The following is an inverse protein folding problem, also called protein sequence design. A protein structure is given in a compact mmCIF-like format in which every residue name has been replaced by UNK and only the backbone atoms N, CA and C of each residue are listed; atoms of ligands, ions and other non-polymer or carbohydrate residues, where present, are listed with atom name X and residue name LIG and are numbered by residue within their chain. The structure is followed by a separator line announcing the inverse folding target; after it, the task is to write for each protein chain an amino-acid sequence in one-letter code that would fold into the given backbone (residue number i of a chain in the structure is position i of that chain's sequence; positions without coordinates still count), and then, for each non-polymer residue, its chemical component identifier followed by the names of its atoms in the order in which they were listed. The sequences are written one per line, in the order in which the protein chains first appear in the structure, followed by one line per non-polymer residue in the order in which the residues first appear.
data_IF_585189495880
#
_entry.id   IF_585189495880
#
_cell.length_a   1.000
_cell.length_b   1.000
_cell.length_c   1.000
_cell.angle_alpha   90.00
_cell.angle_beta   90.00
_cell.angle_gamma   90.00
#
_symmetry.space_group_name_H-M   'P 1'
#
loop_
_entity.id
_entity.type
_entity.pdbx_description
1 polymer ?
#
# COMPACT_ATOMS: atom_id res chain seq x y z
N UNK A 1 0.53 22.37 0.30
CA UNK A 1 -1.45 23.02 0.43
C UNK A 1 -1.47 21.65 1.05
N UNK A 2 -2.09 21.57 2.39
CA UNK A 2 -2.85 20.92 3.52
C UNK A 2 -4.19 20.67 3.38
N UNK A 3 -5.00 20.11 3.40
CA UNK A 3 -6.43 19.80 3.37
C UNK A 3 -6.78 19.28 4.36
N UNK A 4 -7.46 19.99 5.13
CA UNK A 4 -8.49 19.30 6.29
C UNK A 4 -9.66 18.83 6.01
N UNK A 5 -9.87 17.59 5.79
CA UNK A 5 -11.63 16.42 5.57
C UNK A 5 -11.87 16.28 6.55
N UNK A 6 -13.25 16.86 6.88
CA UNK A 6 -13.74 16.63 8.42
C UNK A 6 -15.31 16.18 7.94
N UNK A 7 -16.12 15.35 8.85
CA UNK A 7 -16.63 14.82 8.51
C UNK A 7 -18.10 15.44 9.66
N UNK A 8 -19.12 15.48 9.23
CA UNK A 8 -20.46 15.66 9.74
C UNK A 8 -21.67 14.83 9.85
N UNK A 9 -21.88 14.60 10.96
CA UNK A 9 -22.71 13.48 11.36
C UNK A 9 -24.37 14.67 11.55
N UNK A 10 -24.99 13.02 12.18
CA UNK A 10 -26.75 13.50 12.21
C UNK A 10 -26.35 13.22 13.89
N UNK A 11 -27.12 14.72 14.64
CA UNK A 11 -27.32 14.13 16.07
C UNK A 11 -29.05 15.21 16.17
N UNK A 12 -29.88 14.66 17.11
CA UNK A 12 -31.04 15.59 17.40
C UNK A 12 -30.81 16.83 18.57
N UNK A 13 -29.84 16.76 19.14
CA UNK A 13 -29.48 18.05 19.54
C UNK A 13 -28.42 18.46 19.26
N UNK A 14 -28.03 18.33 18.30
CA UNK A 14 -26.70 19.28 18.45
C UNK A 14 -25.66 18.03 18.78
N UNK A 15 -24.03 18.69 18.51
CA UNK A 15 -22.95 18.06 19.60
C UNK A 15 -22.93 18.40 21.19
N UNK A 16 -22.47 17.94 21.71
CA UNK A 16 -22.12 18.78 23.11
C UNK A 16 -20.34 19.19 23.02
N UNK A 17 -20.71 20.00 23.68
CA UNK A 17 -18.92 20.51 24.21
C UNK A 17 -18.31 19.47 24.96
N UNK A 18 -17.21 19.04 24.43
CA UNK A 18 -16.40 18.86 25.32
C UNK A 18 -14.70 19.21 24.82
N UNK A 19 -14.29 18.74 26.18
CA UNK A 19 -12.29 18.43 26.16
C UNK A 19 -11.88 17.51 25.47
N UNK A 20 -10.89 17.75 24.45
CA UNK A 20 -10.31 16.76 23.86
C UNK A 20 -8.70 16.91 24.19
N UNK A 21 -8.13 16.00 24.27
CA UNK A 21 -6.81 15.89 25.05
C UNK A 21 -5.71 15.27 23.45
N UNK A 22 -4.46 16.07 22.89
CA UNK A 22 -3.92 15.13 21.85
C UNK A 22 -2.58 14.54 22.33
N UNK A 23 -1.97 13.82 21.60
CA UNK A 23 -0.70 12.98 21.60
C UNK A 23 0.00 13.89 22.57
N UNK A 24 0.34 14.75 22.18
CA UNK A 24 1.23 15.78 22.41
C UNK A 24 0.94 16.55 24.04
N UNK A 25 -0.01 15.96 24.50
CA UNK A 25 -0.77 16.49 25.65
C UNK A 25 -1.54 17.74 26.25
N UNK A 26 -1.72 18.62 24.81
CA UNK A 26 -2.18 19.77 25.00
C UNK A 26 -4.21 19.28 25.00
N UNK A 27 -4.32 20.18 25.34
CA UNK A 27 -6.15 20.34 25.76
C UNK A 27 -7.01 21.30 25.38
N UNK A 28 -7.59 21.36 24.59
CA UNK A 28 -8.09 21.57 23.48
C UNK A 28 -10.03 22.06 24.26
N UNK A 29 -10.10 22.73 25.06
CA UNK A 29 -11.41 22.45 25.89
C UNK A 29 -12.33 23.60 25.14
N UNK A 30 -14.14 22.86 26.02
CA UNK A 30 -14.90 24.14 25.32
C UNK A 30 -15.44 23.40 23.88
N UNK A 31 -14.95 22.51 23.32
CA UNK A 31 -15.01 21.96 21.64
C UNK A 31 -16.54 21.33 21.55
N UNK A 32 -16.93 22.02 20.26
CA UNK A 32 -18.58 21.46 19.70
C UNK A 32 -18.24 20.94 18.69
N UNK A 33 -17.49 20.55 17.51
CA UNK A 33 -16.85 19.99 16.54
C UNK A 33 -15.52 19.97 16.43
N UNK A 34 -14.99 19.06 16.33
CA UNK A 34 -13.53 18.22 16.07
C UNK A 34 -12.92 18.97 14.78
N UNK A 35 -13.76 19.04 13.51
CA UNK A 35 -13.00 19.63 12.62
C UNK A 35 -12.95 20.74 12.69
N UNK A 36 -13.56 22.09 13.73
CA UNK A 36 -13.19 23.23 14.12
C UNK A 36 -11.73 23.45 14.77
N UNK A 37 -11.59 22.39 16.00
CA UNK A 37 -10.40 22.34 17.00
C UNK A 37 -9.20 21.66 16.52
N UNK A 38 -9.77 21.12 14.83
CA UNK A 38 -8.30 20.50 14.11
C UNK A 38 -7.85 21.52 13.33
N UNK A 39 -8.97 22.69 12.95
CA UNK A 39 -8.67 23.69 12.22
C UNK A 39 -7.93 24.66 13.07
N UNK A 40 -8.03 25.02 14.28
CA UNK A 40 -7.28 25.67 15.48
C UNK A 40 -5.87 25.18 15.77
N UNK A 41 -5.59 23.90 15.92
CA UNK A 41 -4.47 22.87 15.80
C UNK A 41 -3.26 23.00 15.30
N UNK A 42 -3.97 22.60 13.83
CA UNK A 42 -3.09 22.01 12.48
C UNK A 42 -2.79 23.51 11.88
N UNK A 43 -4.03 24.50 11.69
CA UNK A 43 -3.92 25.97 10.26
C UNK A 43 -3.19 25.05 9.09
N UNK A 44 -4.35 24.46 8.64
CA UNK A 44 -4.46 23.72 7.40
C UNK A 44 -4.86 25.12 6.68
N UNK A 45 -4.46 24.89 4.90
CA UNK A 45 -4.48 25.57 3.98
C UNK A 45 -6.07 25.99 3.39
N UNK A 46 -6.65 24.90 3.97
CA UNK A 46 -8.54 24.54 3.01
C UNK A 46 -9.02 23.47 3.98
N UNK A 47 -10.14 23.16 3.99
CA UNK A 47 -11.57 22.45 4.90
C UNK A 47 -12.27 21.98 3.71
N UNK A 48 -12.87 20.97 3.51
CA UNK A 48 -13.71 20.34 3.12
C UNK A 48 -14.43 19.84 3.94
N UNK A 49 -15.75 20.08 3.98
CA UNK A 49 -16.88 19.44 5.08
C UNK A 49 -17.66 18.63 4.54
N UNK A 50 -17.84 17.46 5.01
CA UNK A 50 -18.37 16.01 4.22
C UNK A 50 -19.28 15.82 5.05
N UNK A 51 -20.27 15.86 4.14
CA UNK A 51 -21.78 15.50 5.20
C UNK A 51 -23.09 15.11 4.15
N UNK A 52 -23.76 14.11 4.88
CA UNK A 52 -25.45 13.64 4.03
C UNK A 52 -26.04 14.83 4.54
N UNK A 53 -27.26 14.34 3.52
CA UNK A 53 -28.57 15.46 3.47
C UNK A 53 -29.33 15.67 4.87
N UNK A 54 -28.98 14.75 5.75
CA UNK A 54 -29.30 14.83 7.10
C UNK A 54 -28.56 15.41 8.33
N UNK A 55 -27.10 15.71 7.60
CA UNK A 55 -25.79 15.81 8.14
C UNK A 55 -26.16 17.66 8.96
N UNK A 56 -25.86 17.71 9.97
CA UNK A 56 -26.26 18.80 11.40
C UNK A 56 -24.84 19.96 10.12
N UNK A 57 -25.07 20.82 9.11
CA UNK A 57 -24.77 21.27 8.51
C UNK A 57 -25.10 22.86 8.94
N UNK A 58 -26.01 23.14 9.91
CA UNK A 58 -26.26 24.47 10.94
C UNK A 58 -25.39 24.43 12.24
N UNK A 59 -24.68 23.80 12.60
CA UNK A 59 -23.85 23.38 13.42
C UNK A 59 -22.80 24.56 13.86
N UNK A 60 -22.61 25.51 12.83
CA UNK A 60 -21.80 26.60 12.44
C UNK A 60 -22.53 28.14 12.80
N UNK A 61 -23.51 27.45 13.05
CA UNK A 61 -24.65 28.86 13.70
C UNK A 61 -24.46 29.09 14.92
N UNK A 62 -24.13 30.45 15.06
CA UNK A 62 -23.70 30.65 16.75
C UNK A 62 -24.20 32.57 16.41
N UNK A 63 -25.05 33.14 17.49
CA UNK A 63 -25.43 34.14 17.48
C UNK A 63 -24.90 35.54 16.69
N UNK A 64 -25.36 35.91 15.91
CA UNK A 64 -25.06 37.03 14.56
C UNK A 64 -24.40 36.60 12.93
N UNK A 65 -25.22 35.63 12.87
CA UNK A 65 -25.24 35.46 11.27
C UNK A 65 -24.96 36.64 10.29
N UNK A 66 -24.05 36.85 9.65
CA UNK A 66 -24.17 38.34 8.94
C UNK A 66 -25.05 38.06 7.83
N UNK A 67 -25.98 38.56 8.06
CA UNK A 67 -27.42 38.34 6.93
C UNK A 67 -27.99 37.24 6.13
N UNK A 68 -27.66 36.24 6.92
CA UNK A 68 -28.10 35.01 6.23
C UNK A 68 -29.22 34.07 6.58
N UNK A 69 -29.94 34.93 7.42
CA UNK A 69 -31.05 34.06 8.49
C UNK A 69 -32.38 33.56 7.77
N UNK A 70 -32.35 33.62 6.88
CA UNK A 70 -33.42 33.04 5.83
C UNK A 70 -32.74 31.59 5.13
N UNK A 71 -31.55 31.75 4.43
CA UNK A 71 -30.83 30.88 4.51
C UNK A 71 -30.19 29.68 5.24
N UNK A 72 -30.54 30.14 6.38
CA UNK A 72 -29.77 29.49 7.76
C UNK A 72 -30.87 28.72 7.80
N UNK A 73 -32.20 29.15 8.53
CA UNK A 73 -33.30 28.41 8.61
C UNK A 73 -34.01 27.36 7.56
N UNK A 74 -33.50 27.87 6.30
CA UNK A 74 -34.21 26.54 5.25
C UNK A 74 -33.14 25.92 5.66
N UNK A 75 -31.55 26.00 5.52
CA UNK A 75 -31.06 25.10 5.72
C UNK A 75 -30.86 23.92 6.58
N UNK A 76 -31.68 24.73 8.02
CA UNK A 76 -31.91 23.77 9.72
C UNK A 76 -32.93 22.66 9.12
N UNK A 77 -33.98 23.81 8.10
CA UNK A 77 -35.44 22.80 8.06
C UNK A 77 -35.08 21.56 7.03
N UNK A 78 -33.92 21.85 5.84
CA UNK A 78 -34.10 20.52 4.59
C UNK A 78 -33.01 20.01 5.66
N UNK A 79 -31.88 20.44 6.24
CA UNK A 79 -31.10 18.85 6.94
C UNK A 79 -32.12 17.86 8.42
N UNK A 80 -33.11 18.84 8.84
CA UNK A 80 -33.85 17.82 9.91
C UNK A 80 -34.90 17.09 8.57
N UNK A 81 -34.95 17.52 7.96
CA UNK A 81 -36.14 16.10 6.61
C UNK A 81 -35.38 15.31 5.84
N UNK A 82 -34.25 15.79 5.63
CA UNK A 82 -32.82 14.82 5.15
C UNK A 82 -32.91 15.38 3.54
N UNK A 83 -33.07 16.41 3.30
CA UNK A 83 -33.66 17.06 1.63
C UNK A 83 -32.52 18.51 1.35
N UNK A 84 -31.39 18.54 1.98
CA UNK A 84 -30.61 19.45 1.71
C UNK A 84 -29.83 18.84 0.51
N UNK A 85 -29.87 20.13 -0.26
CA UNK A 85 -29.10 20.23 -1.29
C UNK A 85 -27.81 20.75 -1.95
N UNK A 86 -27.21 20.67 -3.12
CA UNK A 86 -25.75 21.03 -2.89
C UNK A 86 -26.19 22.54 -2.92
N UNK A 87 -26.78 23.10 -4.00
CA UNK A 87 -27.12 24.50 -3.98
C UNK A 87 -27.22 25.53 -2.24
N UNK A 88 -28.06 24.50 -2.16
CA UNK A 88 -28.15 25.20 -0.02
C UNK A 88 -26.97 25.42 0.76
N UNK A 89 -25.73 24.42 0.04
CA UNK A 89 -24.10 24.61 0.64
C UNK A 89 -23.81 25.61 0.33
N UNK A 90 -23.95 26.16 -0.84
CA UNK A 90 -22.88 27.71 -1.38
C UNK A 90 -23.03 28.57 -0.66
N UNK A 91 -24.15 29.01 0.42
CA UNK A 91 -23.85 30.67 0.47
C UNK A 91 -23.23 30.60 2.10
N UNK A 92 -23.35 28.72 2.21
CA UNK A 92 -22.80 28.42 3.60
C UNK A 92 -21.18 28.13 3.36
N UNK A 93 -20.81 28.02 2.46
CA UNK A 93 -18.77 27.24 2.11
C UNK A 93 -18.73 29.01 2.22
N UNK A 94 -19.11 29.86 1.26
CA UNK A 94 -18.65 31.27 1.29
C UNK A 94 -18.35 31.94 2.60
N UNK A 95 -19.79 31.75 3.77
CA UNK A 95 -20.08 32.04 4.81
C UNK A 95 -18.40 31.69 6.19
N UNK A 96 -17.82 30.36 5.92
CA UNK A 96 -17.24 30.08 5.90
C UNK A 96 -15.92 29.63 5.58
N UNK A 97 -15.80 30.55 4.97
CA UNK A 97 -14.72 30.67 3.71
C UNK A 97 -13.56 32.31 4.57
N UNK A 98 -14.37 33.26 4.87
CA UNK A 98 -15.00 34.55 5.17
C UNK A 98 -14.10 34.28 6.58
N UNK A 99 -14.98 33.81 7.66
CA UNK A 99 -15.21 33.34 9.03
C UNK A 99 -13.59 32.52 9.91
N UNK A 100 -13.31 31.56 8.66
CA UNK A 100 -12.37 31.10 9.05
C UNK A 100 -11.00 31.64 8.14
N UNK A 101 -11.08 32.40 7.34
CA UNK A 101 -10.14 33.18 6.20
C UNK A 101 -9.54 31.91 5.72
N UNK A 102 -9.62 31.02 5.27
CA UNK A 102 -9.48 29.57 4.56
C UNK A 102 -10.54 29.23 3.82
N UNK A 103 -10.08 28.52 2.43
CA UNK A 103 -11.40 28.12 1.33
C UNK A 103 -11.65 27.09 2.10
N UNK A 104 -13.21 26.97 1.83
CA UNK A 104 -13.99 26.09 2.42
C UNK A 104 -14.83 25.60 1.75
N UNK A 105 -15.28 24.25 1.39
CA UNK A 105 -16.17 23.66 0.39
C UNK A 105 -17.04 22.94 0.88
N UNK A 106 -18.31 23.26 1.64
CA UNK A 106 -19.10 21.96 2.27
C UNK A 106 -19.34 20.94 0.84
N UNK A 107 -19.06 19.70 0.66
CA UNK A 107 -19.65 18.34 0.08
C UNK A 107 -20.41 17.36 0.44
N UNK A 108 -21.31 17.56 -0.04
CA UNK A 108 -22.79 16.78 0.11
C UNK A 108 -22.40 14.97 -0.58
N UNK A 109 -22.41 14.19 0.31
CA UNK A 109 -22.56 12.95 0.17
C UNK A 109 -23.58 11.92 0.26
N UNK A 110 -23.86 10.60 -0.18
CA UNK A 110 -24.69 9.96 -0.15
C UNK A 110 -24.51 9.62 0.96
N UNK A 111 -25.72 8.99 1.55
CA UNK A 111 -25.31 7.26 2.74
C UNK A 111 -24.79 6.52 3.01
N UNK A 112 -24.13 6.42 1.30
CA UNK A 112 -23.42 5.07 1.35
C UNK A 112 -23.98 3.81 1.16
N UNK A 113 -25.19 3.73 1.18
CA UNK A 113 -26.17 2.47 1.37
C UNK A 113 -25.75 1.57 0.31
N UNK A 114 -25.63 1.85 -0.99
CA UNK A 114 -25.15 1.32 -2.20
C UNK A 114 -23.76 0.97 -2.24
N UNK A 115 -23.40 -0.01 -2.93
CA UNK A 115 -22.11 0.06 -4.04
C UNK A 115 -22.08 1.58 -5.03
N UNK A 116 -22.96 1.52 -6.03
CA UNK A 116 -22.71 3.10 -6.23
C UNK A 116 -22.85 4.21 -5.83
N UNK A 117 -23.44 4.09 -4.54
CA UNK A 117 -23.75 5.09 -3.17
C UNK A 117 -21.72 5.81 -3.25
N UNK A 118 -21.36 4.41 -2.92
CA UNK A 118 -20.06 4.39 -2.01
C UNK A 118 -18.96 5.17 -2.98
N UNK A 119 -18.85 5.08 -4.25
CA UNK A 119 -18.35 4.59 -5.16
C UNK A 119 -18.42 6.04 -5.79
N UNK A 120 -19.66 6.69 -5.55
CA UNK A 120 -19.90 8.42 -5.47
C UNK A 120 -19.44 9.06 -4.92
N UNK A 121 -19.10 8.50 -3.78
CA UNK A 121 -18.58 9.51 -2.80
C UNK A 121 -17.19 9.50 -3.05
N UNK A 122 -16.29 8.29 -3.51
CA UNK A 122 -15.03 8.40 -3.80
C UNK A 122 -14.65 9.15 -5.13
N UNK A 123 -15.70 9.28 -6.10
CA UNK A 123 -15.83 9.93 -7.51
C UNK A 123 -15.50 11.81 -7.11
N UNK A 124 -16.84 11.85 -6.01
CA UNK A 124 -16.60 12.91 -5.53
C UNK A 124 -15.20 14.05 -4.53
N UNK A 125 -14.92 12.56 -3.81
CA UNK A 125 -13.37 13.41 -3.05
C UNK A 125 -12.09 13.53 -4.38
N UNK A 126 -12.39 12.11 -5.11
CA UNK A 126 -11.08 12.39 -6.12
C UNK A 126 -11.48 13.65 -7.05
N UNK A 127 -12.41 14.66 -7.65
CA UNK A 127 -13.30 15.62 -8.12
C UNK A 127 -12.30 16.96 -7.61
N UNK A 128 -12.50 17.09 -5.93
CA UNK A 128 -12.28 17.90 -5.60
C UNK A 128 -11.09 18.41 -5.18
N UNK A 129 -10.57 17.05 -4.58
CA UNK A 129 -8.64 17.11 -4.40
C UNK A 129 -7.81 17.21 -5.30
N UNK A 130 -6.95 17.85 -5.71
CA UNK A 130 -5.75 17.57 -6.63
C UNK A 130 -4.78 16.63 -6.59
N UNK A 131 -4.00 17.07 -7.79
CA UNK A 131 -2.91 15.63 -7.47
C UNK A 131 -1.78 15.97 -6.46
N UNK A 132 -1.05 14.92 -5.43
CA UNK A 132 -0.04 15.17 -5.09
C UNK A 132 -0.73 15.95 -3.31
N UNK A 133 -2.03 16.29 -3.15
CA UNK A 133 -2.09 17.25 -2.23
C UNK A 133 -1.96 16.34 -1.03
N UNK A 134 -2.27 17.20 0.22
CA UNK A 134 -1.95 16.55 1.42
C UNK A 134 -2.97 16.67 2.24
N UNK A 135 -3.28 15.63 2.57
CA UNK A 135 -4.93 15.45 3.52
C UNK A 135 -4.73 15.12 4.98
N UNK A 136 -5.26 15.83 6.01
CA UNK A 136 -5.72 15.33 7.30
C UNK A 136 -7.26 14.67 7.14
N UNK A 137 -7.57 13.77 7.51
CA UNK A 137 -8.66 12.89 7.51
C UNK A 137 -9.44 13.55 9.25
N UNK A 138 -10.77 14.27 9.08
CA UNK A 138 -11.62 13.75 11.04
C UNK A 138 -12.63 12.75 10.24
N UNK A 139 -12.53 11.76 11.12
CA UNK A 139 -13.46 10.81 10.94
C UNK A 139 -14.73 10.94 12.61
N UNK A 140 -14.31 11.86 13.37
CA UNK A 140 -14.84 12.05 14.42
C UNK A 140 -16.26 12.05 14.54
N UNK A 141 -17.15 12.69 14.27
CA UNK A 141 -18.45 12.72 13.41
C UNK A 141 -19.17 11.77 12.55
N UNK A 142 -18.07 11.24 11.47
CA UNK A 142 -18.59 10.22 10.67
C UNK A 142 -19.93 9.30 10.90
N UNK A 143 -20.59 9.02 10.06
CA UNK A 143 -21.51 8.13 10.60
C UNK A 143 -21.13 6.66 10.09
N UNK A 144 -21.10 5.51 11.47
CA UNK A 144 -21.33 4.19 11.05
C UNK A 144 -19.86 3.44 10.33
N UNK A 145 -20.43 3.18 9.21
CA UNK A 145 -19.33 3.11 7.90
C UNK A 145 -18.81 3.82 7.34
N UNK A 146 -18.96 5.03 7.35
CA UNK A 146 -18.45 6.27 6.82
C UNK A 146 -16.56 6.23 6.76
N UNK A 147 -16.24 6.24 7.76
CA UNK A 147 -14.89 5.91 8.24
C UNK A 147 -14.19 5.02 6.95
N UNK A 148 -15.16 3.60 7.48
CA UNK A 148 -13.96 2.63 6.43
C UNK A 148 -14.09 2.69 4.99
N UNK A 149 -15.11 3.95 3.94
CA UNK A 149 -15.22 4.09 3.06
C UNK A 149 -14.02 5.01 3.22
N UNK A 150 -13.57 5.77 3.49
CA UNK A 150 -12.90 6.83 4.00
C UNK A 150 -11.48 6.08 4.02
N UNK A 151 -11.59 5.41 4.49
CA UNK A 151 -9.98 4.71 4.71
C UNK A 151 -9.71 3.94 2.67
N UNK A 152 -10.61 3.66 2.84
CA UNK A 152 -10.43 2.87 0.79
C UNK A 152 -10.24 4.27 0.34
N UNK A 153 -11.08 5.37 0.29
CA UNK A 153 -10.49 6.74 -0.65
C UNK A 153 -9.42 7.59 -0.30
N UNK A 154 -8.85 7.16 1.12
CA UNK A 154 -7.31 7.69 1.15
C UNK A 154 -6.14 6.19 0.31
N UNK A 155 -6.92 5.41 0.25
CA UNK A 155 -6.05 4.03 -0.63
C UNK A 155 -6.09 4.73 -1.76
N UNK A 156 -6.97 4.41 -2.54
CA UNK A 156 -7.17 4.48 -4.07
C UNK A 156 -7.03 6.21 -4.53
N UNK A 157 -7.13 7.04 -3.83
CA UNK A 157 -6.50 8.74 -4.39
C UNK A 157 -4.91 8.37 -4.00
N UNK A 158 -4.35 7.62 -2.88
CA UNK A 158 -2.67 7.40 -2.93
C UNK A 158 -2.40 6.96 -4.02
N UNK A 159 -3.39 6.04 -4.65
CA UNK A 159 -2.70 5.73 -5.97
C UNK A 159 -2.88 6.48 -7.32
N UNK A 160 -3.93 6.79 -7.32
CA UNK A 160 -4.53 7.57 -8.44
C UNK A 160 -4.17 8.97 -8.63
N UNK A 161 -4.15 9.52 -7.51
CA UNK A 161 -3.76 10.88 -8.02
C UNK A 161 -2.71 11.16 -6.49
N UNK A 162 -1.66 10.55 -6.44
CA UNK A 162 -0.83 10.46 -4.91
C UNK A 162 -1.10 11.53 -4.08
N UNK A 163 -2.44 11.05 -3.70
CA UNK A 163 -2.90 12.19 -1.91
C UNK A 163 -1.52 11.54 -1.30
N UNK A 164 -1.38 12.08 -0.25
CA UNK A 164 -0.64 12.16 0.63
C UNK A 164 -1.36 12.25 2.06
N UNK A 165 -2.16 11.44 2.46
CA UNK A 165 -2.98 11.50 3.99
C UNK A 165 -2.42 11.72 5.44
N UNK A 166 -1.87 12.92 5.62
CA UNK A 166 -0.77 12.98 6.49
C UNK A 166 -1.55 12.51 7.60
N UNK A 167 -2.45 12.87 8.35
CA UNK A 167 -3.05 11.96 9.53
C UNK A 167 -4.29 11.53 9.61
N UNK A 168 -5.20 10.64 10.12
CA UNK A 168 -6.47 10.31 10.19
C UNK A 168 -6.65 10.44 12.02
N UNK A 169 -7.45 11.89 12.45
CA UNK A 169 -7.92 12.44 13.97
C UNK A 169 -9.59 11.55 13.92
N UNK A 170 -9.77 11.11 15.41
CA UNK A 170 -10.78 10.49 15.60
C UNK A 170 -11.07 11.17 17.36
N UNK A 171 -11.65 12.46 17.61
CA UNK A 171 -11.86 12.42 19.07
C UNK A 171 -13.24 11.57 19.55
N UNK A 172 -12.19 10.62 20.37
CA UNK A 172 -12.80 9.02 21.15
C UNK A 172 -13.63 9.92 22.09
N UNK A 173 -14.80 10.47 21.94
CA UNK A 173 -15.60 10.47 23.26
C UNK A 173 -15.99 9.39 24.37
N UNK A 174 -15.76 9.61 25.58
CA UNK A 174 -15.66 8.12 26.56
C UNK A 174 -16.91 9.24 27.57
N UNK A 175 -18.10 8.22 27.55
CA UNK A 175 -18.97 8.51 28.63
C UNK A 175 -18.42 9.11 30.82
N UNK A 176 -18.41 9.99 31.25
CA UNK A 176 -18.13 9.84 32.46
C UNK A 176 -16.53 10.48 32.59
N UNK A 177 -15.78 11.07 31.41
CA UNK A 177 -14.67 11.44 31.27
C UNK A 177 -15.18 12.76 31.09
N UNK A 178 -13.85 13.93 31.90
CA UNK A 178 -13.86 15.40 31.44
C UNK A 178 -13.33 15.78 30.70
N UNK A 179 -12.27 14.98 30.18
CA UNK A 179 -11.19 15.20 29.14
C UNK A 179 -10.95 13.53 28.13
N UNK A 180 -11.36 14.08 27.01
CA UNK A 180 -11.55 12.94 26.09
C UNK A 180 -10.51 12.86 24.95
N UNK A 181 -9.68 11.61 24.73
CA UNK A 181 -8.30 11.83 23.83
C UNK A 181 -9.09 11.78 22.42
N UNK A 182 -8.28 12.20 21.50
CA UNK A 182 -7.88 12.54 20.63
C UNK A 182 -7.32 11.27 20.06
N UNK A 183 -7.37 10.34 19.07
CA UNK A 183 -6.97 8.96 19.13
C UNK A 183 -6.21 9.73 17.56
N UNK A 184 -4.97 9.19 16.96
CA UNK A 184 -4.31 9.17 15.57
C UNK A 184 -4.35 8.23 15.14
N UNK A 185 -5.15 7.98 13.81
CA UNK A 185 -5.14 6.73 13.37
C UNK A 185 -4.08 6.74 11.91
N UNK A 186 -3.28 6.91 11.44
CA UNK A 186 -2.87 7.29 10.56
C UNK A 186 -2.11 5.47 10.65
N UNK A 187 -1.50 4.62 11.44
CA UNK A 187 -1.21 3.49 11.94
C UNK A 187 -1.72 3.04 10.98
N UNK A 188 -2.98 2.94 10.85
CA UNK A 188 -4.10 1.49 9.84
C UNK A 188 -3.39 1.87 7.97
N UNK A 189 -2.91 2.85 7.93
CA UNK A 189 -2.74 3.46 6.32
C UNK A 189 -1.73 2.36 6.60
N UNK A 190 -0.50 2.83 7.66
CA UNK A 190 0.78 1.75 7.05
C UNK A 190 0.45 0.67 7.55
N UNK A 191 -0.66 0.20 8.24
CA UNK A 191 -0.43 -1.59 8.01
C UNK A 191 -0.95 -1.90 6.46
N UNK A 192 -1.68 -1.07 6.05
CA UNK A 192 -2.09 -1.85 4.45
C UNK A 192 -0.51 -1.23 3.39
N UNK A 193 0.26 -0.41 3.98
CA UNK A 193 1.00 -0.16 3.08
C UNK A 193 2.08 -1.50 2.75
N UNK A 194 2.14 -2.18 4.33
CA UNK A 194 3.13 -3.52 4.43
C UNK A 194 2.78 -4.93 3.85
N UNK A 195 1.30 -4.69 3.76
CA UNK A 195 -0.10 -6.27 3.09
C UNK A 195 0.44 -5.46 1.38
N UNK A 196 0.21 -4.29 1.03
CA UNK A 196 0.97 -3.99 -0.25
C UNK A 196 2.14 -4.12 -0.52
N UNK A 197 3.07 -4.30 0.21
CA UNK A 197 4.25 -4.55 -0.11
C UNK A 197 4.48 -6.66 0.11
N UNK A 198 3.92 -7.40 1.03
CA UNK A 198 3.74 -8.31 0.33
C UNK A 198 2.83 -8.54 -0.83
N UNK A 199 2.22 -8.43 -1.45
CA UNK A 199 1.54 -8.74 -2.75
C UNK A 199 2.53 -8.04 -3.33
N UNK A 200 3.10 -6.99 -3.57
CA UNK A 200 3.93 -7.10 -4.48
C UNK A 200 5.53 -7.77 -4.71
N UNK A 201 6.01 -8.11 -3.29
CA UNK A 201 6.60 -9.42 -3.37
C UNK A 201 5.83 -10.88 -3.77
N UNK A 202 5.18 -11.08 -3.25
CA UNK A 202 4.50 -12.37 -3.87
C UNK A 202 4.10 -12.73 -5.67
N UNK A 203 4.02 -11.40 -6.13
CA UNK A 203 3.41 -11.27 -7.44
C UNK A 203 4.80 -11.10 -8.16
N UNK A 204 5.79 -10.41 -7.77
CA UNK A 204 7.42 -9.71 -8.83
C UNK A 204 8.51 -10.40 -8.01
N UNK A 205 8.28 -11.24 -7.04
CA UNK A 205 9.71 -11.60 -6.31
C UNK A 205 10.23 -10.76 -5.78
N UNK A 206 10.02 -8.79 -5.91
CA UNK A 206 10.52 -7.37 -5.26
C UNK A 206 10.16 -7.34 -4.03
N UNK A 207 11.14 -7.96 -3.12
CA UNK A 207 11.29 -6.84 -1.75
C UNK A 207 12.42 -6.32 -1.43
N UNK A 208 12.31 -5.20 -2.51
CA UNK A 208 12.79 -3.98 -2.35
C UNK A 208 12.62 -3.06 -1.56
N UNK A 209 10.77 -3.21 -1.82
CA UNK A 209 9.63 -2.56 -1.43
C UNK A 209 9.44 -2.80 -0.01
N UNK A 210 10.41 -3.50 1.12
CA UNK A 210 10.72 -3.24 2.12
C UNK A 210 11.53 -2.54 2.91
N UNK A 211 11.98 -2.64 2.30
CA UNK A 211 13.24 -1.43 2.41
C UNK A 211 12.60 -0.25 3.46
N UNK A 212 11.79 0.39 2.65
CA UNK A 212 11.38 2.09 2.70
C UNK A 212 10.57 1.90 3.82
N UNK A 213 10.00 0.58 4.05
CA UNK A 213 8.92 0.24 5.19
C UNK A 213 9.14 0.09 6.43
N UNK A 214 10.50 -0.74 6.64
CA UNK A 214 11.86 -0.63 7.65
C UNK A 214 12.37 0.11 8.15
N UNK A 215 12.71 1.50 6.99
CA UNK A 215 13.25 2.39 7.53
C UNK A 215 12.34 3.74 8.06
N UNK A 216 11.03 3.36 7.32
CA UNK A 216 10.34 4.00 8.18
C UNK A 216 9.69 3.90 9.60
N UNK A 217 9.88 2.26 9.95
CA UNK A 217 9.99 1.80 11.50
C UNK A 217 11.36 2.07 12.09
N UNK A 218 11.95 2.72 11.98
CA UNK A 218 13.45 2.87 12.15
C UNK A 218 14.49 2.04 12.10
N UNK A 219 14.66 0.74 10.92
CA UNK A 219 15.74 0.38 10.89
C UNK A 219 16.80 0.93 10.02
N UNK A 220 18.08 0.81 10.40
CA UNK A 220 19.14 1.38 10.04
C UNK A 220 19.05 1.36 8.33
N UNK A 221 19.18 2.60 7.95
CA UNK A 221 19.58 2.99 6.16
C UNK A 221 20.57 2.21 6.00
N UNK A 222 21.50 1.74 6.27
CA UNK A 222 22.50 0.93 5.53
C UNK A 222 22.01 -0.61 5.55
N UNK A 223 21.65 -0.76 6.65
CA UNK A 223 20.72 -2.69 6.18
C UNK A 223 19.51 -2.39 5.21
N UNK A 224 18.87 -1.31 5.15
CA UNK A 224 17.60 -1.09 4.65
C UNK A 224 17.99 -0.89 2.65
N UNK A 225 19.55 -0.34 2.81
CA UNK A 225 20.07 -0.16 1.44
C UNK A 225 20.89 -1.67 0.98
N UNK A 226 21.31 -2.31 1.86
CA UNK A 226 21.71 -3.84 1.99
C UNK A 226 21.01 -4.34 1.15
N UNK A 227 19.02 -4.69 1.90
CA UNK A 227 17.80 -5.47 1.18
C UNK A 227 17.92 -4.65 0.02
N UNK A 228 17.97 -3.40 -0.66
CA UNK A 228 17.66 -3.36 -1.87
C UNK A 228 18.78 -3.59 -3.09
N UNK A 229 19.72 -3.66 -2.45
CA UNK A 229 20.84 -4.18 -3.21
C UNK A 229 21.00 -5.53 -3.65
N UNK A 230 20.26 -6.17 -2.52
CA UNK A 230 20.00 -7.68 -2.79
C UNK A 230 19.04 -8.35 -3.50
N UNK A 231 17.67 -7.38 -4.03
CA UNK A 231 17.29 -7.40 -4.40
C UNK A 231 17.04 -6.72 -5.79
N UNK A 232 17.85 -5.66 -6.32
CA UNK A 232 18.53 -5.73 -7.45
C UNK A 232 19.73 -6.88 -7.96
N UNK A 233 20.33 -7.33 -7.47
CA UNK A 233 20.85 -8.23 -7.41
C UNK A 233 19.90 -9.46 -8.02
N UNK A 234 19.35 -9.73 -7.23
CA UNK A 234 18.01 -11.03 -7.73
C UNK A 234 17.82 -10.81 -9.19
N UNK A 235 17.13 -9.41 -8.86
CA UNK A 235 16.33 -9.49 -10.10
C UNK A 235 17.00 -9.48 -11.95
N UNK A 236 18.31 -9.07 -11.49
CA UNK A 236 19.46 -9.34 -12.77
C UNK A 236 20.28 -10.77 -12.53
N UNK A 237 19.66 -11.55 -12.24
CA UNK A 237 20.04 -12.86 -12.02
C UNK A 237 20.93 -13.09 -11.41
N UNK A 238 22.25 -12.08 -10.45
CA UNK A 238 22.99 -12.28 -10.27
C UNK A 238 22.81 -13.02 -8.15
N UNK A 239 22.37 -13.98 -8.04
CA UNK A 239 21.98 -15.02 -7.12
C UNK A 239 23.22 -14.75 -5.85
N UNK A 240 24.73 -14.78 -6.32
CA UNK A 240 25.46 -14.93 -5.49
C UNK A 240 25.74 -13.77 -4.69
N UNK A 241 25.69 -12.78 -5.38
CA UNK A 241 25.74 -11.17 -5.04
C UNK A 241 24.35 -10.92 -4.18
N UNK A 242 23.30 -11.65 -4.75
CA UNK A 242 21.86 -11.23 -4.13
C UNK A 242 22.43 -11.65 -2.51
N UNK A 243 22.56 -13.27 -2.78
CA UNK A 243 22.73 -13.96 -1.13
C UNK A 243 24.05 -13.50 -0.48
N UNK A 244 25.21 -12.83 -0.98
CA UNK A 244 26.01 -12.01 -0.33
C UNK A 244 25.01 -11.21 0.97
N UNK A 245 24.49 -10.09 0.06
CA UNK A 245 24.22 -9.08 0.48
C UNK A 245 22.70 -9.80 2.08
N UNK A 246 22.00 -11.08 1.14
CA UNK A 246 20.83 -11.15 2.04
C UNK A 246 21.85 -11.23 3.82
N UNK A 247 22.59 -12.42 3.11
CA UNK A 247 23.56 -13.09 4.62
C UNK A 247 24.07 -12.41 5.46
N UNK A 248 24.31 -10.61 5.35
CA UNK A 248 24.26 -9.59 6.01
C UNK A 248 23.74 -9.18 6.62
N UNK A 249 22.35 -8.91 6.00
CA UNK A 249 21.10 -8.26 6.37
C UNK A 249 20.26 -9.13 7.50
N UNK A 250 20.50 -10.46 7.19
CA UNK A 250 19.46 -11.25 8.01
C UNK A 250 19.47 -11.31 9.90
N UNK A 251 20.17 -10.96 10.03
CA UNK A 251 20.47 -11.10 11.32
C UNK A 251 19.56 -9.76 11.53
N UNK A 252 20.02 -8.54 10.98
CA UNK A 252 19.22 -7.15 11.13
C UNK A 252 17.77 -7.42 11.14
N UNK A 253 17.38 -8.55 10.07
CA UNK A 253 15.91 -8.44 10.00
C UNK A 253 15.54 -9.20 10.88
N UNK A 254 15.96 -10.58 11.21
CA UNK A 254 15.85 -11.35 12.39
C UNK A 254 15.35 -10.90 13.53
N UNK A 255 16.66 -9.70 14.00
CA UNK A 255 16.16 -8.85 15.57
C UNK A 255 15.50 -7.87 15.42
N UNK A 256 14.88 -7.09 14.46
CA UNK A 256 14.81 -5.83 14.66
C UNK A 256 12.96 -6.30 15.05
N UNK A 257 13.03 -5.36 15.78
CA UNK A 257 11.51 -5.13 16.71
C UNK A 257 10.60 -3.70 16.28
N UNK A 258 9.54 -3.89 15.95
CA UNK A 258 8.55 -2.77 15.75
C UNK A 258 7.17 -3.51 15.66
N UNK A 259 6.14 -2.56 16.25
CA UNK A 259 5.01 -3.39 16.20
C UNK A 259 4.39 -4.05 15.21
N UNK A 260 4.85 -3.18 13.84
CA UNK A 260 4.18 -3.62 12.61
C UNK A 260 4.90 -4.40 12.20
N UNK A 261 6.09 -4.16 12.15
CA UNK A 261 6.98 -5.13 11.68
C UNK A 261 6.77 -7.11 11.85
N UNK A 262 6.76 -7.23 12.97
CA UNK A 262 5.88 -8.27 13.78
C UNK A 262 5.43 -9.18 13.30
N UNK A 263 3.79 -8.50 12.55
CA UNK A 263 3.20 -9.16 11.90
C UNK A 263 3.65 -9.87 10.28
N UNK A 264 4.35 -9.22 10.20
CA UNK A 264 5.27 -9.31 8.83
C UNK A 264 6.11 -9.73 8.29
N UNK A 265 7.09 -10.14 9.77
CA UNK A 265 8.56 -10.50 9.90
C UNK A 265 8.41 -12.12 9.54
N UNK A 266 7.10 -13.26 9.78
CA UNK A 266 7.23 -14.20 9.04
C UNK A 266 7.45 -14.76 8.00
N UNK A 267 6.33 -13.72 7.55
CA UNK A 267 6.18 -13.62 5.57
C UNK A 267 7.45 -13.28 5.39
N UNK A 268 7.92 -12.72 5.44
CA UNK A 268 8.93 -11.82 4.57
C UNK A 268 9.91 -12.61 4.94
N UNK A 269 10.67 -13.48 6.21
CA UNK A 269 11.58 -14.55 6.37
C UNK A 269 11.24 -15.45 5.87
N UNK A 270 10.35 -15.86 5.64
CA UNK A 270 9.82 -17.53 4.75
C UNK A 270 10.47 -17.17 3.24
N UNK A 271 10.11 -16.62 2.60
CA UNK A 271 9.95 -16.24 1.70
C UNK A 271 11.53 -15.81 0.96
N UNK A 272 12.09 -15.05 2.35
CA UNK A 272 13.76 -14.94 1.82
C UNK A 272 14.65 -16.66 2.12
N UNK A 273 13.99 -17.90 2.53
CA UNK A 273 14.80 -18.80 2.68
C UNK A 273 15.57 -19.19 1.45
N UNK A 274 15.52 -18.77 0.22
CA UNK A 274 16.15 -19.60 -0.58
C UNK A 274 17.78 -19.49 -0.82
N UNK A 275 18.18 -18.14 0.24
CA UNK A 275 19.71 -17.54 0.03
C UNK A 275 19.97 -19.01 1.39
N UNK A 276 19.48 -19.86 2.17
CA UNK A 276 19.77 -20.62 2.97
C UNK A 276 19.94 -22.17 2.67
N UNK A 277 20.02 -22.27 1.17
CA UNK A 277 19.56 -23.63 1.01
C UNK A 277 21.27 -23.89 1.15
N UNK A 278 21.87 -24.94 0.90
CA UNK A 278 22.83 -25.46 1.50
C UNK A 278 23.85 -25.18 0.52
N UNK A 279 23.73 -25.08 -0.38
CA UNK A 279 24.72 -24.93 -1.60
C UNK A 279 24.13 -23.59 -3.09
N UNK A 280 25.33 -23.29 -3.80
CA UNK A 280 24.24 -22.60 -4.93
C UNK A 280 23.81 -22.89 -6.07
N UNK A 281 23.47 -24.35 -6.27
CA UNK A 281 23.18 -24.72 -7.09
C UNK A 281 21.30 -25.09 -6.50
N UNK A 282 21.60 -25.05 -5.29
CA UNK A 282 20.23 -25.69 -4.48
C UNK A 282 19.80 -24.03 -4.06
N UNK A 283 20.15 -22.96 -3.98
CA UNK A 283 19.85 -21.46 -3.98
C UNK A 283 19.26 -21.34 -5.22
N UNK A 284 20.08 -21.73 -6.26
CA UNK A 284 19.29 -21.24 -7.73
C UNK A 284 18.33 -21.60 -8.01
N UNK A 285 18.28 -23.32 -7.84
CA UNK A 285 17.30 -24.18 -8.25
C UNK A 285 15.30 -23.06 -6.73
N UNK A 286 16.00 -23.31 -6.07
CA UNK A 286 14.51 -23.06 -5.68
C UNK A 286 14.38 -20.89 -5.56
N UNK A 287 15.23 -20.26 -6.17
CA UNK A 287 14.88 -19.32 -7.00
C UNK A 287 13.74 -19.32 -8.11
N UNK A 288 14.40 -20.53 -8.58
CA UNK A 288 13.95 -21.35 -10.43
C UNK A 288 12.50 -21.10 -9.91
N UNK A 289 12.11 -22.40 -8.78
CA UNK A 289 10.52 -22.54 -8.63
C UNK A 289 9.93 -21.71 -7.98
N UNK A 290 10.41 -20.75 -7.36
CA UNK A 290 9.85 -19.59 -7.09
C UNK A 290 9.81 -18.40 -7.63
N UNK A 291 10.03 -18.34 -9.06
CA UNK A 291 9.76 -17.77 -9.83
C UNK A 291 8.70 -18.60 -11.26
N UNK A 292 9.30 -19.52 -10.86
CA UNK A 292 7.56 -20.29 -11.64
C UNK A 292 6.32 -20.37 -10.92
N UNK A 293 6.37 -20.49 -9.69
CA UNK A 293 5.27 -20.22 -8.71
C UNK A 293 4.61 -18.60 -9.07
N UNK A 294 5.37 -17.68 -9.38
CA UNK A 294 4.80 -16.39 -9.54
C UNK A 294 4.41 -16.00 -11.54
N UNK A 295 4.44 -17.07 -12.05
CA UNK A 295 4.78 -17.28 -13.00
C UNK A 295 5.35 -16.31 -14.12
N UNK A 296 6.65 -15.76 -13.58
CA UNK A 296 7.45 -15.26 -13.88
C UNK A 296 8.81 -16.40 -14.87
N UNK A 297 8.33 -16.86 -16.14
CA UNK A 297 9.41 -17.88 -17.09
C UNK A 297 10.49 -17.49 -17.28
N UNK A 298 10.74 -16.55 -17.57
CA UNK A 298 12.19 -16.31 -18.04
C UNK A 298 13.06 -16.15 -16.79
N UNK A 299 12.68 -15.31 -15.83
CA UNK A 299 13.65 -16.15 -14.69
C UNK A 299 13.83 -17.08 -14.09
N UNK A 300 12.44 -17.53 -14.36
CA UNK A 300 12.55 -19.16 -13.82
C UNK A 300 13.47 -20.24 -14.81
N UNK A 301 13.63 -19.98 -15.82
CA UNK A 301 14.09 -20.42 -16.87
C UNK A 301 16.15 -20.30 -16.53
N UNK A 302 16.00 -19.07 -16.27
CA UNK A 302 17.28 -18.42 -15.81
C UNK A 302 17.80 -19.08 -15.24
N UNK A 303 17.41 -18.90 -13.79
CA UNK A 303 17.66 -19.65 -12.34
C UNK A 303 17.63 -21.40 -12.73
N UNK A 304 16.81 -22.13 -13.50
CA UNK A 304 17.32 -23.51 -13.43
C UNK A 304 18.23 -23.92 -13.99
N UNK A 305 18.67 -22.97 -15.80
CA UNK A 305 19.85 -23.34 -16.38
C UNK A 305 21.18 -23.01 -15.08
N UNK A 306 21.07 -22.01 -14.47
CA UNK A 306 22.35 -21.67 -13.59
C UNK A 306 22.39 -22.60 -12.86
N UNK A 307 21.11 -22.78 -11.74
CA UNK A 307 21.16 -24.12 -10.70
C UNK A 307 21.69 -25.11 -11.58
N UNK A 308 21.44 -25.70 -12.22
CA UNK A 308 22.15 -26.72 -13.29
C UNK A 308 23.66 -26.88 -13.49
N UNK A 309 24.01 -25.52 -13.88
CA UNK A 309 25.47 -25.68 -14.14
C UNK A 309 26.26 -25.31 -12.63
N UNK A 310 25.85 -24.91 -11.81
CA UNK A 310 26.30 -24.47 -10.10
C UNK A 310 26.35 -25.96 -9.72
N UNK A 311 24.91 -26.85 -9.69
CA UNK A 311 24.70 -28.30 -9.05
C UNK A 311 26.28 -29.59 -9.85
N UNK A 312 26.27 -29.33 -11.09
CA UNK A 312 27.27 -29.97 -11.94
C UNK A 312 28.83 -29.74 -11.97
N UNK A 313 28.93 -28.54 -11.75
CA UNK A 313 30.26 -27.53 -11.06
C UNK A 313 30.87 -28.30 -9.13
N UNK A 314 29.64 -28.21 -8.62
CA UNK A 314 29.85 -29.10 -7.53
C UNK A 314 30.02 -30.89 -7.34
N UNK A 315 29.24 -31.50 -8.10
CA UNK A 315 29.45 -32.84 -8.63
C UNK A 315 30.70 -32.91 -9.16
N UNK A 316 30.80 -32.21 -9.89
CA UNK A 316 32.78 -32.14 -10.26
C UNK A 316 33.75 -31.99 -9.65
N UNK A 317 33.35 -31.50 -8.18
CA UNK A 317 34.46 -31.40 -7.20
C UNK A 317 35.43 -30.16 -7.67
N UNK A 318 34.99 -28.89 -8.55
CA UNK A 318 35.16 -27.81 -8.77
C UNK A 318 34.57 -26.46 -8.45
N UNK A 319 35.81 -25.04 -8.46
CA UNK A 319 34.95 -23.91 -7.89
C UNK A 319 33.46 -23.44 -8.16
N UNK A 320 32.43 -23.26 -7.59
CA UNK A 320 31.26 -22.76 -8.52
C UNK A 320 30.80 -21.51 -8.25
N UNK A 321 32.44 -21.06 -8.18
CA UNK A 321 32.83 -19.15 -7.73
C UNK A 321 33.28 -19.04 -9.33
N UNK A 322 34.06 -20.10 -9.66
CA UNK A 322 35.51 -19.89 -10.90
C UNK A 322 34.69 -20.08 -12.31
N UNK A 323 34.92 -18.93 -13.33
CA UNK A 323 34.51 -18.94 -14.40
C UNK A 323 34.29 -19.91 -15.08
N UNK A 324 35.88 -20.57 -15.45
CA UNK A 324 36.16 -21.24 -16.31
C UNK A 324 35.85 -22.89 -15.59
N UNK A 325 35.78 -23.47 -14.77
CA UNK A 325 35.23 -24.08 -14.31
C UNK A 325 33.47 -24.44 -14.17
N UNK A 326 32.69 -23.31 -14.30
CA UNK A 326 31.24 -23.26 -14.80
C UNK A 326 31.04 -23.35 -16.37
N UNK A 327 32.00 -22.84 -16.95
CA UNK A 327 31.70 -22.80 -18.51
C UNK A 327 32.05 -24.20 -19.16
N UNK A 328 33.39 -24.97 -18.22
CA UNK A 328 33.26 -26.30 -18.60
C UNK A 328 31.80 -27.29 -18.33
N UNK A 329 31.52 -27.02 -17.25
CA UNK A 329 30.23 -27.44 -17.27
C UNK A 329 28.89 -27.68 -17.67
N UNK A 330 28.93 -26.21 -18.21
CA UNK A 330 28.17 -25.59 -18.96
C UNK A 330 28.26 -26.36 -20.32
N UNK A 331 29.27 -26.57 -21.02
CA UNK A 331 29.84 -27.34 -22.12
C UNK A 331 29.19 -28.15 -22.22
N UNK A 332 29.39 -29.13 -20.71
CA UNK A 332 29.19 -30.45 -20.99
C UNK A 332 27.81 -30.83 -21.01
N UNK A 333 27.11 -29.70 -19.76
CA UNK A 333 25.37 -29.81 -19.95
C UNK A 333 25.03 -29.60 -21.59
N UNK A 334 25.60 -29.37 -22.17
CA UNK A 334 24.65 -29.03 -23.83
C UNK A 334 23.97 -30.24 -24.24
N UNK A 335 24.85 -31.32 -23.89
CA UNK A 335 23.73 -32.46 -24.54
C UNK A 335 22.88 -33.18 -23.85
N UNK A 336 22.62 -32.41 -22.48
CA UNK A 336 21.50 -32.70 -21.69
C UNK A 336 20.37 -32.66 -22.13
N UNK A 337 18.95 -32.93 -22.00
CA UNK A 337 18.15 -32.62 -22.59
C UNK A 337 17.33 -31.90 -22.27
N UNK A 338 16.89 -31.67 -20.91
CA UNK A 338 16.44 -30.43 -19.96
C UNK A 338 17.01 -29.51 -20.17
N UNK A 339 18.57 -29.33 -20.05
CA UNK A 339 18.99 -27.79 -20.40
C UNK A 339 19.09 -27.46 -21.63
N UNK A 340 19.25 -28.14 -23.05
CA UNK A 340 18.77 -27.94 -24.17
C UNK A 340 17.75 -27.21 -24.16
N UNK A 341 16.24 -27.50 -23.53
CA UNK A 341 15.00 -27.18 -23.73
C UNK A 341 15.10 -25.93 -23.09
N UNK A 342 15.30 -25.89 -21.49
CA UNK A 342 15.42 -24.94 -20.69
C UNK A 342 16.31 -23.66 -21.91
N UNK A 343 17.52 -23.81 -22.51
CA UNK A 343 17.96 -23.19 -23.35
C UNK A 343 17.61 -22.68 -24.34
N UNK A 344 16.52 -23.48 -24.83
CA UNK A 344 16.16 -23.07 -26.24
C UNK A 344 14.41 -22.29 -25.45
N UNK A 345 13.99 -22.54 -24.58
CA UNK A 345 13.01 -21.65 -24.08
C UNK A 345 13.47 -20.43 -23.61
N UNK A 346 14.17 -20.33 -23.16
CA UNK A 346 15.10 -18.79 -22.38
C UNK A 346 15.34 -18.38 -24.21
N UNK A 347 15.67 -18.51 -24.76
CA UNK A 347 16.19 -18.23 -25.98
C UNK A 347 15.03 -16.96 -26.87
N UNK A 348 13.77 -18.44 -27.00
CA UNK A 348 12.59 -17.71 -27.69
C UNK A 348 11.71 -16.84 -26.68
N UNK A 349 12.12 -16.67 -25.39
CA UNK A 349 11.40 -15.92 -24.14
C UNK A 349 11.75 -14.62 -24.73
N UNK A 350 13.34 -14.46 -24.87
CA UNK A 350 14.16 -13.12 -25.45
C UNK A 350 13.99 -12.52 -26.57
N UNK A 351 13.78 -13.43 -27.49
CA UNK A 351 14.18 -13.48 -29.25
C UNK A 351 12.82 -13.39 -29.82
N UNK A 352 11.65 -14.18 -28.92
CA UNK A 352 10.27 -14.22 -29.60
C UNK A 352 10.37 -15.93 -30.55
N UNK A 353 9.54 -16.31 -30.88
CA UNK A 353 9.81 -17.79 -31.74
C UNK A 353 9.90 -17.51 -33.09
N UNK A 354 11.02 -18.07 -33.15
CA UNK A 354 12.00 -18.36 -34.57
C UNK A 354 10.75 -19.16 -35.60
N UNK A 355 11.78 -18.94 -36.68
CA UNK A 355 11.32 -19.85 -37.97
C UNK A 355 11.59 -21.46 -37.50
N UNK A 356 13.15 -21.68 -36.61
CA UNK A 356 13.69 -22.80 -36.30
C UNK A 356 13.09 -23.13 -35.31
N UNK A 357 12.16 -22.37 -34.31
CA UNK A 357 11.64 -22.83 -32.87
C UNK A 357 10.90 -24.23 -33.36
N UNK A 358 11.09 -25.74 -32.67
CA UNK A 358 10.91 -26.85 -32.37
C UNK A 358 9.03 -26.74 -32.86
N UNK A 359 8.68 -27.26 -32.86
CA UNK A 359 7.23 -27.77 -32.58
C UNK A 359 6.45 -27.78 -31.27
N UNK A 360 7.39 -28.62 -30.58
CA UNK A 360 7.50 -28.70 -29.24
C UNK A 360 7.33 -27.44 -28.04
N UNK A 361 8.65 -26.85 -28.73
CA UNK A 361 8.64 -25.23 -28.17
C UNK A 361 7.76 -24.53 -28.42
N UNK A 362 6.87 -24.56 -29.61
CA UNK A 362 6.01 -23.55 -29.89
C UNK A 362 4.62 -24.10 -29.78
N UNK A 363 4.24 -25.51 -29.11
CA UNK A 363 3.25 -25.93 -28.33
C UNK A 363 3.45 -25.49 -26.69
N UNK A 364 4.69 -25.26 -26.37
CA UNK A 364 4.66 -24.81 -24.74
C UNK A 364 4.57 -23.57 -25.06
N UNK A 365 5.02 -22.43 -25.31
CA UNK A 365 5.01 -21.42 -25.38
C UNK A 365 3.60 -20.22 -26.19
N UNK A 366 2.89 -21.07 -26.82
CA UNK A 366 1.48 -20.72 -26.98
C UNK A 366 0.75 -20.75 -25.94
N UNK A 367 0.75 -21.38 -25.06
CA UNK A 367 -0.22 -22.06 -24.18
C UNK A 367 0.30 -21.85 -22.37
N UNK A 368 -0.25 -20.82 -21.51
CA UNK A 368 0.07 -20.93 -20.40
C UNK A 368 0.18 -21.96 -19.48
N UNK A 369 -0.29 -22.94 -19.58
CA UNK A 369 -0.63 -24.19 -18.61
C UNK A 369 -0.05 -24.60 -19.01
N UNK A 370 0.45 -25.41 -20.57
CA UNK A 370 1.49 -26.39 -20.76
C UNK A 370 2.80 -25.72 -20.32
N UNK A 371 2.96 -24.22 -20.77
CA UNK A 371 4.40 -23.91 -20.11
C UNK A 371 4.62 -24.05 -18.97
N UNK A 372 4.15 -23.74 -17.93
CA UNK A 372 3.40 -23.95 -16.62
C UNK A 372 3.88 -25.57 -16.64
N UNK A 373 3.00 -26.65 -16.67
CA UNK A 373 3.14 -28.04 -16.45
C UNK A 373 4.30 -28.14 -16.89
N UNK A 374 5.15 -27.98 -18.14
CA UNK A 374 6.26 -28.61 -18.74
C UNK A 374 7.26 -27.75 -17.53
N UNK A 375 7.39 -26.75 -17.11
CA UNK A 375 8.53 -25.97 -16.24
C UNK A 375 8.85 -27.39 -14.78
N UNK A 376 7.26 -27.44 -14.32
CA UNK A 376 6.99 -27.92 -13.09
C UNK A 376 7.27 -28.91 -12.78
N UNK A 377 7.33 -30.14 -14.24
CA UNK A 377 7.28 -31.52 -14.11
C UNK A 377 8.63 -31.35 -14.37
N UNK A 378 9.70 -30.84 -15.09
CA UNK A 378 11.30 -30.75 -15.25
C UNK A 378 12.01 -30.26 -13.99
N UNK A 379 11.24 -29.35 -13.09
CA UNK A 379 11.49 -28.86 -11.94
C UNK A 379 11.81 -29.77 -10.97
N UNK A 380 10.83 -30.54 -10.79
CA UNK A 380 11.02 -31.86 -10.06
C UNK A 380 12.33 -32.56 -9.97
N UNK A 381 12.88 -32.48 -11.30
CA UNK A 381 14.16 -33.20 -11.39
C UNK A 381 15.61 -32.77 -11.09
N UNK A 382 15.41 -31.21 -11.18
CA UNK A 382 16.00 -30.66 -10.52
C UNK A 382 16.70 -30.28 -9.31
N UNK A 383 16.14 -30.68 -8.27
CA UNK A 383 15.95 -30.35 -6.37
C UNK A 383 16.25 -32.07 -5.74
N UNK A 384 16.41 -33.11 -6.53
CA UNK A 384 16.49 -34.35 -6.14
C UNK A 384 18.03 -34.34 -6.11
#
# INVERSE_FOLDING_TARGET
MTTLVSFLGKQNKGYNTASYQFSDGEIMSNQKYMGLTLYEKLKPSRMILLGTAGSMWDIFLEDNSLGLDDEWLQLAEAASNDSVTEKMLEPFSIYLTKKLNIPVECLLISTARTDKEQVSILSKLANVLSEREQVILDITHSFRHLPLIALVAARFLKVTKQVDVKQIFYGNFIFGSEVHPVLELKGLLNMLDWVDGLNTFDKDGDYAQFADLLAKEGMDESQTKLLKQSAFFERTSNSSQARQKLSTVINALATFDSPIYQLFKPQLLKRLEWFKRSNRGLQEQQLAKDYLERNDYLRAVIFALEGMISAKTIDAGKDVNDYADREEQRQILRDNANFRLFNNIRNDLVHGLGRDTSQDIKRIMNDEEKMQQSLKDRFKLLLN
#
